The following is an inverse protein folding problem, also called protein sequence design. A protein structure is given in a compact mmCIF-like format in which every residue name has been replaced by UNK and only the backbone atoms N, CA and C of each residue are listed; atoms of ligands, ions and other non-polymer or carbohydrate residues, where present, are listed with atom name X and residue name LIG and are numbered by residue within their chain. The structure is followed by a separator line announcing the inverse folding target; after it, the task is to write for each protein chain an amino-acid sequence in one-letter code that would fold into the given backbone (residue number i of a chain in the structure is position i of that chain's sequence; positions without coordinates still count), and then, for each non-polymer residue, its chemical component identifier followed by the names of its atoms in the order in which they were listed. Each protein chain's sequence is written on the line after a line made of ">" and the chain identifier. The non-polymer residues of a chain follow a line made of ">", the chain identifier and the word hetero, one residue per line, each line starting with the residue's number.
data_IF_213440019207
#
_entry.id   IF_213440019207
#
_cell.length_a   1.000
_cell.length_b   1.000
_cell.length_c   1.000
_cell.angle_alpha   90.00
_cell.angle_beta   90.00
_cell.angle_gamma   90.00
#
_symmetry.space_group_name_H-M   'P 1'
#
loop_
_entity.id
_entity.type
_entity.pdbx_description
1 polymer ?
#
# COMPACT_ATOMS: atom_id res chain seq x y z
N UNK A 1 25.21 15.93 29.29
CA UNK A 1 25.05 15.23 28.26
C UNK A 1 24.08 14.44 28.48
N UNK A 2 24.25 13.40 29.03
CA UNK A 2 23.06 12.15 29.06
C UNK A 2 21.52 12.49 29.54
N UNK A 3 21.48 13.74 29.87
CA UNK A 3 20.00 14.21 30.08
C UNK A 3 19.63 14.12 28.64
N UNK A 4 20.33 15.18 27.95
CA UNK A 4 19.72 15.50 26.49
C UNK A 4 19.47 14.67 25.48
N UNK A 5 20.58 13.16 25.94
CA UNK A 5 20.21 11.83 24.50
C UNK A 5 18.81 11.42 25.48
N UNK A 6 18.76 11.24 27.04
CA UNK A 6 16.97 11.14 27.36
C UNK A 6 15.76 11.73 26.95
N UNK A 7 15.99 13.30 26.82
CA UNK A 7 14.89 13.93 26.09
C UNK A 7 14.47 14.10 24.71
N UNK A 8 16.03 13.59 23.71
CA UNK A 8 15.88 13.48 22.56
C UNK A 8 14.81 11.61 22.21
N UNK A 9 15.40 10.50 23.21
CA UNK A 9 14.70 9.44 23.68
C UNK A 9 13.17 9.37 23.74
N UNK A 10 13.07 10.47 24.74
CA UNK A 10 11.41 10.96 24.90
C UNK A 10 10.47 11.17 23.99
N UNK A 11 11.32 12.08 23.46
CA UNK A 11 10.61 12.88 21.93
C UNK A 11 10.12 11.51 20.66
N UNK A 12 11.14 10.59 20.65
CA UNK A 12 11.25 9.64 19.74
C UNK A 12 9.88 8.69 20.11
N UNK A 13 10.16 8.43 21.73
CA UNK A 13 8.74 7.69 22.41
C UNK A 13 7.75 8.67 21.90
N UNK A 14 7.27 9.65 22.10
CA UNK A 14 6.10 10.60 22.14
C UNK A 14 5.58 9.87 20.57
N UNK A 15 6.56 10.53 19.78
CA UNK A 15 6.22 10.32 17.96
C UNK A 15 5.61 8.88 17.90
N UNK A 16 6.38 7.74 18.04
CA UNK A 16 6.26 6.63 18.02
C UNK A 16 4.94 5.97 18.38
N UNK A 17 4.49 6.40 19.72
CA UNK A 17 2.97 6.48 20.35
C UNK A 17 1.94 6.95 20.28
N UNK A 18 2.19 8.20 19.44
CA UNK A 18 1.27 8.95 18.58
C UNK A 18 0.81 8.46 17.44
N UNK A 19 1.85 8.13 16.50
CA UNK A 19 1.62 6.72 15.32
C UNK A 19 0.57 5.67 15.81
N UNK A 20 1.03 5.06 16.67
CA UNK A 20 0.43 4.17 17.20
C UNK A 20 -1.09 4.04 17.36
N UNK A 21 -0.94 4.97 18.45
CA UNK A 21 -2.19 5.23 19.28
C UNK A 21 -3.43 5.82 18.19
N UNK A 22 -3.15 6.97 17.35
CA UNK A 22 -3.55 7.32 16.58
C UNK A 22 -3.86 7.44 15.34
N UNK A 23 -2.36 6.96 14.89
CA UNK A 23 -2.48 7.18 13.15
C UNK A 23 -2.83 5.60 12.91
N UNK A 24 -1.96 4.59 13.51
CA UNK A 24 -2.21 3.13 13.07
C UNK A 24 -4.02 2.96 13.34
N UNK A 25 -4.85 2.99 13.93
CA UNK A 25 -6.36 2.60 13.63
C UNK A 25 -6.87 3.46 12.53
N UNK A 26 -6.32 4.79 12.69
CA UNK A 26 -6.97 5.04 11.53
C UNK A 26 -7.33 5.05 9.92
N UNK A 27 -5.53 4.29 10.02
CA UNK A 27 -4.94 3.56 8.49
C UNK A 27 -5.73 2.67 8.50
N UNK A 28 -6.28 1.31 9.44
CA UNK A 28 -6.92 0.22 9.49
C UNK A 28 -8.80 0.55 9.20
N UNK A 29 -8.80 1.66 9.91
CA UNK A 29 -10.46 2.32 9.69
C UNK A 29 -10.42 2.54 8.11
N UNK A 30 -9.44 3.40 7.69
CA UNK A 30 -9.58 3.64 6.28
C UNK A 30 -9.63 2.45 5.00
N UNK A 31 -8.60 1.48 5.67
CA UNK A 31 -8.50 0.42 4.82
C UNK A 31 -10.09 -0.63 4.79
N UNK A 32 -10.57 -0.39 6.01
CA UNK A 32 -11.82 -1.50 6.10
C UNK A 32 -12.79 -0.55 5.08
N UNK A 33 -13.18 1.07 5.56
CA UNK A 33 -13.83 1.82 4.82
C UNK A 33 -13.89 1.24 3.07
N UNK A 34 -12.68 1.27 2.53
CA UNK A 34 -12.51 0.97 1.26
C UNK A 34 -12.95 -0.46 1.14
N UNK A 35 -13.04 -1.53 1.70
CA UNK A 35 -13.39 -2.62 1.12
C UNK A 35 -15.01 -2.73 1.33
N UNK A 36 -15.67 -2.28 2.09
CA UNK A 36 -17.02 -1.95 2.66
C UNK A 36 -17.21 -0.80 1.42
N UNK A 37 -16.93 0.43 0.79
CA UNK A 37 -17.13 0.90 -0.65
C UNK A 37 -17.27 0.45 -1.82
N UNK A 38 -16.36 -0.81 -1.80
CA UNK A 38 -16.47 -1.68 -2.73
C UNK A 38 -16.95 -2.96 -2.78
N UNK A 39 -17.54 -3.32 -1.47
CA UNK A 39 -18.27 -4.42 -0.90
C UNK A 39 -17.27 -5.85 -1.73
N UNK A 40 -15.81 -5.49 -1.32
CA UNK A 40 -15.43 -6.83 -1.80
C UNK A 40 -14.01 -6.48 -1.22
N UNK A 41 -13.24 -7.66 0.05
CA UNK A 41 -12.16 -7.84 0.32
C UNK A 41 -10.76 -7.55 -0.63
N UNK A 42 -10.74 -8.17 -2.01
CA UNK A 42 -9.84 -8.15 -2.92
C UNK A 42 -8.59 -6.69 -3.35
N UNK A 43 -9.45 -5.52 -2.55
CA UNK A 43 -9.19 -4.04 -2.94
C UNK A 43 -7.90 -4.06 -1.29
N UNK A 44 -8.95 -4.13 -0.18
CA UNK A 44 -8.12 -4.16 0.68
C UNK A 44 -6.98 -5.34 1.02
N UNK A 45 -7.06 -6.44 0.34
CA UNK A 45 -5.59 -7.00 0.47
C UNK A 45 -5.17 -6.97 -0.48
N UNK A 46 -5.39 -6.27 -1.66
CA UNK A 46 -4.18 -5.76 -2.27
C UNK A 46 -3.48 -4.43 -1.85
N UNK A 47 -4.36 -3.81 -1.41
CA UNK A 47 -3.53 -2.68 -0.35
C UNK A 47 -2.24 -3.10 0.12
N UNK A 48 -2.96 -3.77 1.27
CA UNK A 48 -1.94 -4.65 2.41
C UNK A 48 -0.85 -5.42 1.84
N UNK A 49 -0.91 -5.86 0.22
CA UNK A 49 0.14 -6.81 -0.10
C UNK A 49 1.05 -5.68 -1.04
N UNK A 50 1.04 -4.25 -0.65
CA UNK A 50 1.90 -3.38 -1.44
C UNK A 50 2.98 -3.58 -0.16
N UNK A 51 4.35 -3.10 -0.81
CA UNK A 51 5.32 -2.83 -0.13
C UNK A 51 5.37 -1.70 0.58
N UNK A 52 4.94 -0.81 0.07
CA UNK A 52 4.76 0.47 1.47
C UNK A 52 4.08 0.16 2.54
N UNK A 53 2.86 -0.77 2.77
CA UNK A 53 2.34 -0.93 4.28
C UNK A 53 3.26 -2.18 4.75
N UNK A 54 3.63 -3.10 3.92
CA UNK A 54 4.51 -4.11 4.67
C UNK A 54 5.81 -3.40 5.13
N UNK A 55 6.06 -2.15 4.26
CA UNK A 55 7.60 -2.01 5.16
C UNK A 55 7.02 -0.88 6.13
N UNK A 56 5.90 -0.81 6.30
CA UNK A 56 5.62 0.61 7.27
C UNK A 56 4.97 0.02 8.49
N UNK A 57 4.83 -1.92 8.53
CA UNK A 57 4.47 -2.70 9.75
C UNK A 57 5.54 -3.50 10.23
N UNK A 58 6.45 -4.01 9.45
CA UNK A 58 7.65 -3.64 9.85
C UNK A 58 8.66 -3.14 10.46
N UNK A 59 8.75 -2.05 9.80
CA UNK A 59 9.59 -0.52 10.56
C UNK A 59 8.68 0.00 11.84
N UNK A 60 7.61 -0.34 12.36
CA UNK A 60 6.66 -0.26 13.45
C UNK A 60 7.64 -1.45 14.04
N UNK A 61 7.51 -2.49 14.03
CA UNK A 61 7.79 -3.42 14.97
C UNK A 61 9.14 -3.15 15.56
N UNK A 62 10.04 -2.96 14.47
CA UNK A 62 11.22 -2.01 14.43
C UNK A 62 11.20 -1.39 15.97
N UNK A 63 11.01 -0.05 15.92
CA UNK A 63 10.68 1.12 16.79
C UNK A 63 10.60 0.30 17.84
N UNK A 64 9.15 -0.35 18.02
CA UNK A 64 8.96 -0.72 19.40
C UNK A 64 10.05 -1.58 20.07
N UNK A 65 10.48 -2.58 19.36
CA UNK A 65 12.00 -3.19 20.41
C UNK A 65 12.78 -2.51 20.38
N UNK A 66 13.34 -2.14 19.13
CA UNK A 66 14.23 -0.41 20.04
C UNK A 66 14.17 0.28 21.08
N UNK A 67 12.44 1.34 21.52
CA UNK A 67 12.01 1.28 22.36
C UNK A 67 12.33 0.98 23.79
N UNK A 68 12.09 -0.49 24.08
CA UNK A 68 12.51 -1.32 24.75
C UNK A 68 13.83 -1.28 25.01
N UNK A 69 14.61 -2.10 24.12
CA UNK A 69 16.00 -2.59 23.81
C UNK A 69 17.14 -1.78 24.43
N UNK A 70 17.05 0.20 23.72
CA UNK A 70 17.77 0.43 23.78
C UNK A 70 18.03 1.11 25.48
N UNK A 71 16.85 2.11 25.86
CA UNK A 71 17.25 2.43 27.30
C UNK A 71 17.89 0.95 28.07
N UNK A 72 17.39 -0.10 28.12
CA UNK A 72 18.01 -0.92 28.96
C UNK A 72 19.78 -0.90 28.71
N UNK A 73 19.83 -1.26 27.10
CA UNK A 73 21.54 -0.87 27.12
C UNK A 73 22.42 0.46 27.03
N UNK A 74 21.77 1.82 27.19
CA UNK A 74 22.26 2.65 27.60
C UNK A 74 22.29 2.94 29.16
N UNK A 75 21.77 1.75 29.72
CA UNK A 75 21.64 2.44 31.38
C UNK A 75 22.87 1.26 31.65
N UNK A 76 23.28 0.12 31.18
CA UNK A 76 24.22 -1.11 30.80
C UNK A 76 25.25 -0.42 30.82
N UNK A 77 25.50 0.12 30.06
CA UNK A 77 26.62 0.64 28.79
C UNK A 77 26.93 2.34 29.49
N UNK A 78 27.45 2.89 29.83
CA UNK A 78 27.32 4.26 30.42
C UNK A 78 28.80 4.60 29.60
N UNK A 79 28.37 4.11 28.37
CA UNK A 79 29.52 5.06 27.66
C UNK A 79 29.01 5.93 26.35
N UNK A 80 29.60 7.29 26.44
CA UNK A 80 28.95 8.64 25.50
C UNK A 80 28.87 7.92 24.19
N UNK A 81 30.08 7.33 23.94
CA UNK A 81 29.66 7.39 21.87
C UNK A 81 28.95 6.20 21.79
N UNK A 82 28.61 5.21 22.60
CA UNK A 82 27.51 3.82 22.43
C UNK A 82 25.73 5.08 22.50
N UNK A 83 26.11 5.53 23.56
CA UNK A 83 24.30 6.37 23.86
C UNK A 83 24.18 7.34 22.40
N UNK A 84 25.12 7.90 22.06
CA UNK A 84 25.23 8.82 20.80
C UNK A 84 24.83 7.82 19.61
N UNK A 85 25.09 6.67 19.15
CA UNK A 85 24.72 5.87 18.11
C UNK A 85 23.49 5.22 17.96
N UNK A 86 23.17 4.73 19.26
CA UNK A 86 21.96 4.23 20.10
C UNK A 86 20.75 5.37 19.68
N UNK A 87 21.19 6.92 20.26
CA UNK A 87 20.03 7.61 19.89
C UNK A 87 19.78 8.16 18.26
N UNK A 88 20.87 8.34 17.80
CA UNK A 88 21.26 8.74 16.28
C UNK A 88 19.86 7.42 15.17
N UNK A 89 20.47 6.39 15.54
CA UNK A 89 19.87 4.83 14.97
C UNK A 89 18.30 5.01 15.36
N UNK A 90 17.67 5.64 16.04
CA UNK A 90 16.44 6.02 16.68
C UNK A 90 15.92 6.58 15.98
N UNK A 91 16.35 8.03 16.34
CA UNK A 91 16.31 9.10 14.88
C UNK A 91 16.22 8.68 13.49
N UNK A 92 17.01 7.91 13.18
CA UNK A 92 16.95 7.61 11.89
C UNK A 92 15.61 6.72 11.43
N UNK A 93 15.31 5.93 12.56
CA UNK A 93 14.38 5.01 12.12
C UNK A 93 12.51 5.38 12.49
N UNK A 94 12.99 6.44 13.15
CA UNK A 94 11.45 7.53 13.32
C UNK A 94 11.62 8.39 12.15
N UNK A 95 12.01 9.04 11.79
CA UNK A 95 12.38 9.82 10.37
C UNK A 95 11.75 9.21 9.36
N UNK A 96 12.78 7.83 9.24
CA UNK A 96 12.44 7.08 8.08
C UNK A 96 10.76 6.51 8.39
N UNK A 97 9.88 6.23 9.61
CA UNK A 97 8.94 6.24 9.85
C UNK A 97 7.83 7.04 9.50
N UNK A 98 8.41 8.44 9.71
CA UNK A 98 7.43 9.57 9.08
C UNK A 98 7.41 9.99 7.62
N UNK A 99 8.27 9.75 6.70
CA UNK A 99 8.83 9.51 5.69
C UNK A 99 7.23 8.10 5.08
N UNK A 100 7.22 6.98 5.53
CA UNK A 100 6.65 6.31 4.62
C UNK A 100 5.18 6.20 5.35
N UNK A 101 5.06 6.93 6.25
CA UNK A 101 3.63 7.26 6.72
C UNK A 101 3.19 8.07 5.81
N UNK A 102 4.35 9.33 5.28
CA UNK A 102 3.03 10.05 4.11
C UNK A 102 2.74 9.41 3.19
N UNK A 103 3.84 8.49 2.64
CA UNK A 103 3.56 6.96 1.52
C UNK A 103 2.40 6.74 1.28
N UNK A 104 2.39 6.07 2.82
CA UNK A 104 0.99 5.57 2.98
C UNK A 104 -0.20 6.04 3.05
N UNK A 105 -0.28 7.48 3.30
CA UNK A 105 -1.40 8.12 3.53
C UNK A 105 -1.34 8.08 1.86
N UNK A 106 -0.62 8.50 0.86
CA UNK A 106 -0.82 9.17 -0.43
C UNK A 106 -1.42 7.61 -1.12
N UNK A 107 -1.08 6.43 -0.30
CA UNK A 107 -1.67 4.91 -1.10
C UNK A 107 -3.29 5.09 -1.00
N UNK A 108 -3.58 5.42 0.51
CA UNK A 108 -4.95 5.16 0.78
C UNK A 108 -5.62 6.17 0.22
N UNK A 109 -5.07 7.08 -0.40
CA UNK A 109 -6.00 8.33 -0.90
C UNK A 109 -6.34 7.79 -2.87
N UNK A 110 -4.83 7.37 -3.05
CA UNK A 110 -5.06 6.31 -4.19
C UNK A 110 -6.23 5.59 -4.52
N UNK A 111 -5.80 4.43 -3.45
CA UNK A 111 -7.23 3.76 -3.80
C UNK A 111 -8.15 3.74 -3.16
N UNK A 112 -8.65 5.11 -2.30
CA UNK A 112 -10.33 5.74 -2.02
C UNK A 112 -10.83 6.35 -2.80
N UNK A 113 -9.94 6.93 -4.03
CA UNK A 113 -10.13 7.59 -5.06
C UNK A 113 -10.64 6.57 -6.34
N UNK A 114 -11.96 6.70 -6.74
CA UNK A 114 -12.19 5.31 -7.71
C UNK A 114 -11.30 5.71 -8.86
N UNK A 115 -11.16 7.19 -9.55
CA UNK A 115 -10.29 7.18 -10.97
C UNK A 115 -9.15 7.36 -10.38
N UNK A 116 -8.46 7.43 -9.60
CA UNK A 116 -7.20 7.22 -9.16
C UNK A 116 -6.40 5.75 -9.27
N UNK A 117 -7.41 4.98 -8.59
CA UNK A 117 -7.68 3.53 -8.55
C UNK A 117 -7.88 3.26 -9.93
N UNK A 118 -8.61 3.43 -10.93
CA UNK A 118 -8.64 3.10 -12.83
C UNK A 118 -7.39 3.69 -12.63
N UNK A 119 -7.13 4.45 -12.79
CA UNK A 119 -5.54 4.97 -13.62
C UNK A 119 -4.82 4.20 -13.46
N UNK A 120 -4.74 3.67 -11.87
CA UNK A 120 -3.30 2.65 -11.38
C UNK A 120 -3.77 1.71 -11.90
N UNK A 121 -4.82 0.96 -11.73
CA UNK A 121 -5.12 -0.93 -12.31
C UNK A 121 -4.71 -0.54 -13.63
N UNK A 122 -4.93 0.37 -14.69
CA UNK A 122 -4.85 0.82 -15.57
C UNK A 122 -3.42 -0.02 -16.53
N UNK A 123 -2.40 0.78 -15.60
CA UNK A 123 -1.17 0.74 -15.79
C UNK A 123 0.04 0.07 -15.22
N UNK A 124 -1.05 -0.90 -14.17
CA UNK A 124 0.32 -1.77 -13.14
C UNK A 124 -0.22 -2.92 -12.89
N UNK A 125 -1.48 -3.58 -13.60
CA UNK A 125 -2.11 -4.94 -13.66
C UNK A 125 -1.55 -5.59 -14.57
N UNK A 126 -1.84 -7.20 -14.86
CA UNK A 126 -1.91 -8.03 -15.82
C UNK A 126 -3.31 -8.23 -16.01
N UNK A 127 -3.53 -8.31 -17.39
CA UNK A 127 -5.28 -8.52 -18.31
C UNK A 127 -6.19 -9.43 -17.35
N UNK A 128 -5.57 -10.16 -16.35
CA UNK A 128 -6.91 -10.71 -15.48
C UNK A 128 -7.23 -10.78 -14.57
N UNK A 129 -6.12 -9.86 -13.64
CA UNK A 129 -6.48 -9.33 -12.66
C UNK A 129 -6.97 -7.95 -12.71
N UNK A 130 -6.52 -7.51 -14.35
CA UNK A 130 -7.48 -5.56 -14.67
C UNK A 130 -8.57 -5.91 -14.97
N UNK A 131 -9.64 -7.33 -15.47
CA UNK A 131 -10.99 -7.54 -15.92
C UNK A 131 -11.52 -7.63 -14.37
N UNK A 132 -10.97 -8.42 -13.92
CA UNK A 132 -11.53 -8.60 -11.86
C UNK A 132 -11.69 -7.22 -11.55
N UNK A 133 -10.78 -6.17 -11.77
CA UNK A 133 -10.33 -4.99 -10.77
C UNK A 133 -11.59 -3.69 -11.27
N UNK A 134 -11.96 -4.18 -12.69
CA UNK A 134 -12.49 -3.29 -13.50
C UNK A 134 -14.29 -3.72 -13.57
N UNK A 135 -14.18 -5.05 -13.31
CA UNK A 135 -15.78 -5.42 -12.91
C UNK A 135 -15.98 -5.13 -11.80
N UNK A 136 -15.90 -4.66 -10.40
CA UNK A 136 -15.92 -4.08 -9.36
C UNK A 136 -15.76 -2.54 -9.53
N UNK A 137 -14.79 -1.73 -10.24
CA UNK A 137 -14.91 -0.58 -10.42
C UNK A 137 -16.61 -0.20 -11.45
N UNK A 138 -17.25 -0.73 -12.67
CA UNK A 138 -18.17 -0.42 -13.12
C UNK A 138 -19.10 -1.05 -12.16
N UNK A 139 -19.17 -2.06 -11.48
CA UNK A 139 -20.60 -2.06 -10.48
C UNK A 139 -20.48 -0.86 -9.42
N UNK A 140 -19.52 -0.40 -8.92
CA UNK A 140 -19.40 0.41 -7.59
C UNK A 140 -19.84 2.22 -8.77
N UNK A 141 -19.03 2.33 -9.53
CA UNK A 141 -19.66 3.70 -10.35
C UNK A 141 -21.46 3.14 -11.01
N UNK A 142 -21.73 2.08 -11.40
CA UNK A 142 -23.39 2.36 -11.86
C UNK A 142 -23.84 2.32 -10.80
N UNK A 143 -23.68 2.21 -9.57
CA UNK A 143 -24.36 3.03 -8.34
C UNK A 143 -24.34 4.35 -8.38
N UNK A 144 -23.55 4.52 -8.55
CA UNK A 144 -23.15 6.09 -8.40
C UNK A 144 -23.15 7.43 -9.47
N UNK A 145 -24.49 7.64 -9.52
CA UNK A 145 -24.76 8.48 -10.65
C UNK A 145 -23.86 9.58 -10.91
N UNK A 146 -22.81 10.27 -10.02
CA UNK A 146 -21.87 11.18 -9.85
C UNK A 146 -20.74 10.60 -10.46
N UNK A 147 -20.25 9.19 -11.26
CA UNK A 147 -19.29 9.24 -11.24
C UNK A 147 -19.44 7.80 -12.70
N UNK A 148 -20.60 8.63 -13.41
CA UNK A 148 -20.74 8.06 -14.86
C UNK A 148 -19.90 7.96 -15.80
N UNK A 149 -18.98 9.11 -15.61
CA UNK A 149 -17.59 9.21 -16.73
C UNK A 149 -16.41 7.83 -16.57
N UNK A 150 -16.41 7.87 -14.80
CA UNK A 150 -15.58 6.51 -14.61
C UNK A 150 -16.26 5.23 -15.51
N UNK A 151 -17.96 4.99 -14.73
CA UNK A 151 -18.63 3.99 -15.45
C UNK A 151 -18.01 3.66 -17.01
N UNK A 152 -18.02 5.15 -17.88
CA UNK A 152 -17.96 4.91 -18.95
C UNK A 152 -16.29 4.09 -19.56
N UNK A 153 -16.02 5.31 -19.03
CA UNK A 153 -13.87 4.78 -19.16
C UNK A 153 -13.58 3.50 -18.76
N UNK A 154 -13.95 3.18 -17.49
CA UNK A 154 -13.57 1.36 -17.49
C UNK A 154 -14.28 0.70 -18.25
N UNK A 155 -15.35 0.85 -18.81
CA UNK A 155 -16.56 -0.28 -19.69
C UNK A 155 -15.75 -0.39 -20.95
N UNK A 156 -15.19 1.28 -21.33
CA UNK A 156 -14.30 1.24 -22.86
C UNK A 156 -13.55 0.14 -22.35
N UNK A 157 -12.43 0.67 -21.48
CA UNK A 157 -11.06 -0.07 -21.21
C UNK A 157 -11.69 -1.95 -20.95
N UNK A 158 -12.84 -2.23 -20.59
CA UNK A 158 -13.09 -3.54 -20.24
C UNK A 158 -13.29 -3.93 -21.74
N UNK A 159 -14.19 -3.20 -22.46
CA UNK A 159 -14.20 -3.91 -23.72
C UNK A 159 -13.02 -4.20 -24.70
N UNK A 160 -12.16 -2.94 -24.87
CA UNK A 160 -10.98 -3.41 -25.52
C UNK A 160 -10.17 -4.17 -25.11
N UNK A 161 -9.60 -4.67 -23.45
CA UNK A 161 -9.36 -6.25 -23.31
C UNK A 161 -10.07 -7.51 -23.59
N UNK A 162 -10.91 -7.41 -23.53
CA UNK A 162 -12.14 -8.62 -24.23
C UNK A 162 -11.56 -9.25 -25.76
N UNK A 163 -11.97 -7.93 -26.35
CA UNK A 163 -11.38 -7.63 -27.88
C UNK A 163 -9.89 -8.16 -28.17
N UNK A 164 -8.98 -7.55 -27.75
CA UNK A 164 -7.50 -7.95 -27.38
C UNK A 164 -7.39 -9.84 -27.52
N UNK A 165 -7.75 -9.89 -26.32
CA UNK A 165 -8.27 -11.52 -25.83
C UNK A 165 -8.99 -12.49 -26.72
N UNK A 166 -10.14 -12.19 -27.10
CA UNK A 166 -10.48 -12.86 -28.56
C UNK A 166 -9.62 -12.51 -30.04
N UNK A 167 -8.98 -11.84 -30.07
CA UNK A 167 -8.11 -11.73 -30.94
C UNK A 167 -6.90 -12.81 -30.84
N UNK A 168 -6.48 -13.09 -30.22
CA UNK A 168 -4.95 -13.61 -29.62
C UNK A 168 -5.43 -14.98 -30.12
N UNK A 169 -6.87 -15.39 -29.41
CA UNK A 169 -6.68 -16.64 -29.29
C UNK A 169 -7.30 -17.05 -31.43
N UNK A 170 -8.15 -16.64 -31.84
CA UNK A 170 -7.89 -16.20 -33.22
C UNK A 170 -6.34 -16.64 -33.70
N UNK A 171 -5.61 -16.08 -33.25
CA UNK A 171 -4.24 -15.87 -34.50
C UNK A 171 -3.68 -17.46 -33.46
N UNK A 172 -4.05 -17.76 -32.47
CA UNK A 172 -3.75 -18.82 -32.16
C UNK A 172 -4.11 -20.61 -32.98
N UNK A 173 -5.57 -20.15 -33.20
CA UNK A 173 -5.97 -21.22 -34.01
C UNK A 173 -6.27 -21.01 -35.13
N UNK A 174 -5.60 -20.04 -35.71
CA UNK A 174 -5.15 -19.99 -37.43
C UNK A 174 -3.78 -20.61 -37.42
N UNK A 175 -2.95 -20.20 -36.35
CA UNK A 175 -1.39 -20.75 -36.50
C UNK A 175 -1.56 -22.48 -36.48
N UNK A 176 -2.31 -23.03 -35.46
CA UNK A 176 -2.58 -24.44 -35.59
C UNK A 176 -2.94 -24.81 -37.12
N UNK A 177 -4.21 -24.15 -37.42
CA UNK A 177 -4.16 -25.34 -38.49
C UNK A 177 -3.57 -24.60 -39.85
N UNK A 178 -2.50 -24.10 -39.79
CA UNK A 178 -1.31 -23.89 -40.45
C UNK A 178 -0.33 -24.88 -40.40
N UNK A 179 -0.53 -25.44 -39.14
CA UNK A 179 1.10 -26.15 -38.95
C UNK A 179 0.32 -27.62 -39.08
N UNK A 180 -0.87 -27.73 -39.31
CA UNK A 180 -1.33 -29.47 -39.13
C UNK A 180 -1.29 -29.77 -41.01
N UNK A 181 -1.56 -28.62 -41.56
CA UNK A 181 -1.22 -28.48 -43.39
C UNK A 181 -0.06 -28.83 -43.79
N UNK A 182 1.09 -28.45 -43.55
CA UNK A 182 2.39 -29.04 -43.44
C UNK A 182 3.03 -30.45 -43.10
N UNK A 183 1.95 -30.85 -43.07
CA UNK A 183 2.76 -32.29 -42.83
C UNK A 183 1.78 -33.33 -43.73
#
# INVERSE_FOLDING_TARGET
>A
MLEGYIELFELCIAMVTALLGLAYPLFIDKINQMSDKYKTRRISEKFKNETAYCCFNILIVVCIVELFVFPIIIIAYDTDYCNQLLITIQGICVFTLSIIMVRLYHLIQTYNDPFRFFNRIRINETSENLIADLQILIRYASNNEAEMDLYNDAMQELSTQILNFQEEQLLIYQQQNSNNEEY
#
